data_IF_310945541080
#
_entry.id   IF_310945541080
#
_cell.length_a   1.000
_cell.length_b   1.000
_cell.length_c   1.000
_cell.angle_alpha   90.00
_cell.angle_beta   90.00
_cell.angle_gamma   90.00
#
_symmetry.space_group_name_H-M   'P 1'
#
loop_
_entity.id
_entity.type
_entity.pdbx_description
1 polymer ?
#
# COMPACT_ATOMS: atom_id res chain seq x y z
N UNK A 1 22.27 -3.82 -9.33
CA UNK A 1 22.74 -4.30 -7.93
C UNK A 1 21.75 -5.29 -7.13
N UNK A 2 22.07 -6.15 -6.49
CA UNK A 2 21.46 -7.17 -5.51
C UNK A 2 20.93 -6.24 -4.35
N UNK A 3 19.50 -6.65 -4.40
CA UNK A 3 18.44 -6.39 -3.43
C UNK A 3 18.85 -6.75 -2.48
N UNK A 4 19.07 -5.49 -1.09
CA UNK A 4 19.76 -6.31 0.13
C UNK A 4 19.13 -6.88 1.30
N UNK A 5 17.77 -7.16 0.81
CA UNK A 5 16.88 -7.85 1.60
C UNK A 5 16.76 -9.28 1.53
N UNK A 6 16.85 -9.93 -0.03
CA UNK A 6 16.72 -11.19 -0.71
C UNK A 6 17.84 -11.65 -1.26
N UNK A 7 19.06 -11.12 -1.34
CA UNK A 7 20.48 -11.17 -2.17
C UNK A 7 19.98 -11.50 -3.35
N UNK A 8 18.92 -11.67 -3.92
CA UNK A 8 19.08 -12.37 -5.41
C UNK A 8 19.06 -10.44 -6.18
N UNK A 9 19.86 -11.25 -7.56
CA UNK A 9 19.95 -10.08 -8.66
C UNK A 9 18.59 -10.21 -9.35
N UNK A 10 17.28 -8.82 -9.35
CA UNK A 10 15.98 -9.17 -9.88
C UNK A 10 16.82 -8.50 -11.74
N UNK A 11 16.96 -9.41 -12.41
CA UNK A 11 17.22 -9.04 -14.01
C UNK A 11 15.65 -8.83 -14.33
N UNK A 12 15.50 -7.31 -14.67
CA UNK A 12 13.98 -7.28 -14.98
C UNK A 12 14.00 -7.53 -16.08
N UNK A 13 13.01 -8.25 -17.00
CA UNK A 13 12.90 -8.92 -18.19
C UNK A 13 12.16 -7.65 -18.91
N UNK A 14 13.27 -7.71 -19.99
CA UNK A 14 13.31 -6.79 -21.70
C UNK A 14 12.20 -6.58 -21.39
N UNK A 15 10.99 -7.50 -21.84
CA UNK A 15 9.50 -6.07 -21.96
C UNK A 15 8.78 -5.90 -21.02
N UNK A 16 9.71 -5.28 -19.98
CA UNK A 16 9.57 -4.33 -18.87
C UNK A 16 10.25 -3.35 -18.53
N UNK A 17 11.49 -3.30 -19.38
CA UNK A 17 11.88 -2.48 -19.20
C UNK A 17 11.54 -1.02 -20.03
N UNK A 18 11.49 -0.38 -20.00
CA UNK A 18 10.85 1.26 -20.53
C UNK A 18 11.82 1.65 -21.78
N UNK A 19 11.66 1.91 -22.50
CA UNK A 19 12.62 1.93 -24.30
C UNK A 19 13.59 3.06 -23.54
N UNK A 20 14.75 2.13 -22.76
CA UNK A 20 15.79 3.48 -22.89
C UNK A 20 16.96 2.36 -23.87
N UNK A 21 16.45 3.41 -24.99
CA UNK A 21 17.52 2.35 -26.25
C UNK A 21 18.55 2.94 -26.45
N UNK A 22 19.60 2.68 -25.85
CA UNK A 22 20.93 2.29 -25.80
C UNK A 22 21.54 3.66 -26.26
N UNK A 23 22.98 3.91 -25.41
CA UNK A 23 24.27 4.17 -25.08
C UNK A 23 24.80 5.02 -25.86
N UNK A 24 26.23 5.54 -26.22
CA UNK A 24 26.61 7.10 -25.73
C UNK A 24 26.49 7.75 -27.19
N UNK A 25 26.39 9.36 -26.83
CA UNK A 25 26.68 10.81 -27.62
C UNK A 25 27.72 10.58 -28.36
N UNK A 26 27.41 10.34 -29.87
CA UNK A 26 27.73 11.33 -30.60
C UNK A 26 27.37 12.85 -30.92
N UNK A 27 29.04 13.67 -31.12
CA UNK A 27 28.87 14.85 -30.57
C UNK A 27 27.12 15.60 -32.09
N UNK A 28 26.52 16.52 -31.56
CA UNK A 28 25.70 17.10 -32.37
C UNK A 28 26.12 18.18 -32.95
N UNK A 29 25.66 17.71 -34.16
CA UNK A 29 25.41 19.31 -35.21
C UNK A 29 24.84 20.32 -34.55
N UNK A 30 25.34 21.72 -34.43
CA UNK A 30 24.91 22.61 -34.11
C UNK A 30 23.40 23.21 -35.03
N UNK A 31 22.38 23.36 -33.53
CA UNK A 31 21.25 23.41 -34.11
C UNK A 31 20.97 24.88 -34.25
N UNK A 32 20.48 24.74 -35.85
CA UNK A 32 20.23 26.42 -36.47
C UNK A 32 18.86 27.36 -35.66
N UNK A 33 19.25 28.08 -35.14
CA UNK A 33 18.47 29.16 -34.41
C UNK A 33 16.97 29.08 -34.53
N UNK A 34 16.22 28.14 -33.79
CA UNK A 34 14.69 28.21 -33.85
C UNK A 34 13.82 29.86 -34.07
N UNK A 35 13.89 29.80 -35.76
CA UNK A 35 12.62 31.00 -36.17
C UNK A 35 11.30 30.86 -35.75
N UNK A 36 11.02 31.69 -34.52
CA UNK A 36 9.77 31.55 -34.03
C UNK A 36 8.67 31.89 -35.32
N UNK A 37 8.15 30.58 -35.26
CA UNK A 37 6.84 30.90 -35.93
C UNK A 37 5.44 31.28 -35.30
N UNK A 38 4.69 32.22 -35.49
CA UNK A 38 3.59 32.30 -34.52
C UNK A 38 2.54 31.53 -34.83
N UNK A 39 2.28 30.77 -36.38
CA UNK A 39 1.73 29.91 -36.38
C UNK A 39 1.53 28.44 -35.96
N UNK A 40 2.86 27.85 -35.27
CA UNK A 40 3.04 26.89 -34.72
C UNK A 40 2.77 26.89 -33.23
N UNK A 41 3.35 28.10 -32.59
CA UNK A 41 2.82 28.49 -31.62
C UNK A 41 1.14 28.66 -31.04
N UNK A 42 0.23 28.70 -31.92
CA UNK A 42 -0.99 29.37 -32.23
C UNK A 42 -1.85 27.78 -32.51
N UNK A 43 -0.96 26.87 -33.24
CA UNK A 43 -1.61 25.47 -32.99
C UNK A 43 -0.95 24.66 -31.83
N UNK A 44 0.12 24.85 -31.38
CA UNK A 44 0.30 24.19 -30.08
C UNK A 44 -0.37 24.30 -29.20
N UNK A 45 -0.68 26.06 -28.84
CA UNK A 45 -1.84 26.62 -28.02
C UNK A 45 -2.99 25.43 -28.02
N UNK A 46 -3.92 25.66 -29.30
CA UNK A 46 -5.19 24.69 -29.74
C UNK A 46 -4.94 23.79 -28.99
N UNK A 47 -4.27 23.10 -29.27
CA UNK A 47 -3.87 21.48 -28.99
C UNK A 47 -3.83 21.17 -27.65
N UNK A 48 -3.50 22.18 -26.89
CA UNK A 48 -3.34 22.08 -25.49
C UNK A 48 -4.55 22.38 -24.64
N UNK A 49 -4.95 23.20 -25.34
CA UNK A 49 -6.32 23.72 -24.35
C UNK A 49 -7.54 22.18 -24.89
N UNK A 50 -7.25 21.97 -25.75
CA UNK A 50 -8.71 20.52 -26.45
C UNK A 50 -7.95 19.77 -25.34
N UNK A 51 -6.59 19.40 -25.29
CA UNK A 51 -6.42 18.62 -24.59
C UNK A 51 -6.35 18.65 -22.78
N UNK A 52 -6.35 19.94 -22.13
CA UNK A 52 -6.87 20.67 -20.72
C UNK A 52 -8.40 20.10 -20.87
N UNK A 53 -8.60 20.69 -21.73
CA UNK A 53 -10.21 20.37 -21.41
C UNK A 53 -10.55 19.07 -21.67
N UNK A 54 -10.22 17.74 -22.21
CA UNK A 54 -10.18 16.59 -22.11
C UNK A 54 -9.75 15.60 -21.08
N UNK A 55 -8.44 16.19 -20.13
CA UNK A 55 -7.94 16.04 -19.44
C UNK A 55 -8.94 17.03 -17.85
N UNK A 56 -9.42 17.58 -18.10
CA UNK A 56 -10.39 18.21 -16.73
C UNK A 56 -11.61 17.20 -16.51
N UNK A 57 -12.19 17.03 -18.00
CA UNK A 57 -13.63 15.63 -17.97
C UNK A 57 -13.35 14.50 -17.11
N UNK A 58 -12.55 14.28 -17.72
CA UNK A 58 -11.78 12.73 -17.14
C UNK A 58 -11.24 12.75 -15.37
N UNK A 59 -10.58 14.05 -15.12
CA UNK A 59 -10.12 14.18 -13.77
C UNK A 59 -11.78 14.11 -12.66
N UNK A 60 -12.79 14.90 -13.35
CA UNK A 60 -13.90 15.21 -12.91
C UNK A 60 -14.65 13.75 -12.76
N UNK A 61 -14.63 12.75 -14.01
CA UNK A 61 -15.13 11.09 -14.33
C UNK A 61 -14.49 10.98 -12.79
N UNK A 62 -13.33 10.64 -12.67
CA UNK A 62 -12.24 9.86 -11.51
C UNK A 62 -12.70 10.65 -10.43
N UNK A 63 -12.91 11.96 -9.58
CA UNK A 63 -13.45 12.30 -8.58
C UNK A 63 -14.63 12.11 -8.14
N UNK A 64 -15.37 11.95 -8.84
CA UNK A 64 -17.11 11.84 -8.91
C UNK A 64 -16.91 9.85 -8.47
N UNK A 65 -16.24 9.01 -9.09
CA UNK A 65 -16.07 7.61 -8.79
C UNK A 65 -15.17 7.53 -7.23
N UNK A 66 -14.28 8.14 -6.53
CA UNK A 66 -13.82 8.26 -5.90
C UNK A 66 -14.43 8.82 -4.48
N UNK A 67 -15.70 9.70 -4.62
CA UNK A 67 -16.43 10.18 -3.71
C UNK A 67 -17.72 9.01 -3.43
N UNK A 68 -17.81 8.31 -4.50
CA UNK A 68 -18.79 7.08 -4.21
C UNK A 68 -18.57 6.11 -3.90
N UNK A 69 -16.65 5.84 -3.99
CA UNK A 69 -16.05 4.46 -3.07
C UNK A 69 -15.99 5.01 -1.95
N UNK A 70 -15.34 5.80 -1.61
CA UNK A 70 -14.76 6.56 -0.10
C UNK A 70 -15.74 5.73 1.24
N UNK A 71 -17.41 5.94 0.71
CA UNK A 71 -18.09 5.15 2.22
C UNK A 71 -17.83 4.08 2.43
N UNK A 72 -17.75 2.79 1.15
CA UNK A 72 -16.53 1.50 1.11
C UNK A 72 -15.59 1.38 1.75
N UNK A 73 -14.79 1.96 1.47
CA UNK A 73 -12.97 2.04 1.63
C UNK A 73 -13.30 2.29 3.65
N UNK A 74 -14.38 2.99 3.95
CA UNK A 74 -14.16 3.20 5.63
C UNK A 74 -14.37 2.16 6.32
N UNK A 75 -16.01 1.82 5.64
CA UNK A 75 -16.31 0.24 6.17
C UNK A 75 -15.26 -1.04 6.23
N UNK A 76 -14.46 -1.11 4.90
CA UNK A 76 -13.59 -1.83 4.89
C UNK A 76 -11.98 -2.20 5.78
N UNK A 77 -12.37 -0.70 6.07
CA UNK A 77 -10.57 -0.48 7.10
C UNK A 77 -11.36 -0.73 8.84
N UNK A 78 -12.54 -0.59 8.67
CA UNK A 78 -13.19 -0.74 10.40
C UNK A 78 -13.22 -2.32 10.54
N UNK A 79 -13.99 -2.81 9.57
CA UNK A 79 -13.90 -4.35 9.56
C UNK A 79 -12.62 -5.21 9.49
N UNK A 80 -11.50 -4.80 8.66
CA UNK A 80 -10.24 -5.04 8.54
C UNK A 80 -9.43 -4.84 10.71
N UNK A 81 -9.27 -3.73 10.95
CA UNK A 81 -9.15 -3.36 12.26
C UNK A 81 -9.85 -4.43 13.40
N UNK A 82 -10.83 -4.49 13.40
CA UNK A 82 -11.79 -5.20 14.01
C UNK A 82 -11.61 -6.72 13.71
N UNK A 83 -11.00 -6.95 12.51
CA UNK A 83 -10.43 -8.52 12.30
C UNK A 83 -9.00 -8.61 12.67
N UNK A 84 -8.38 -7.92 12.59
CA UNK A 84 -6.89 -7.59 13.53
C UNK A 84 -7.30 -8.18 14.81
N UNK A 85 -7.98 -7.24 15.36
CA UNK A 85 -8.28 -6.88 16.94
C UNK A 85 -8.68 -8.42 17.37
N UNK A 86 -9.49 -8.57 16.76
CA UNK A 86 -10.15 -10.50 16.97
C UNK A 86 -9.24 -11.36 17.03
N UNK A 87 -8.35 -11.26 16.23
CA UNK A 87 -6.80 -12.19 15.81
C UNK A 87 -6.12 -12.31 17.10
N UNK A 88 -6.22 -11.07 17.43
CA UNK A 88 -5.04 -10.69 19.03
C UNK A 88 -5.51 -11.07 20.01
N UNK A 89 -7.17 -10.81 20.17
CA UNK A 89 -7.54 -11.21 21.78
C UNK A 89 -8.21 -12.24 21.69
N UNK A 90 -8.69 -12.90 20.77
CA UNK A 90 -8.63 -14.27 21.17
C UNK A 90 -7.97 -15.50 21.60
N UNK A 91 -6.93 -15.25 21.74
CA UNK A 91 -5.51 -15.89 21.94
C UNK A 91 -4.93 -15.64 23.64
N UNK A 92 -5.57 -14.19 23.65
CA UNK A 92 -5.18 -13.80 24.84
C UNK A 92 -6.37 -14.34 25.82
N UNK A 93 -7.50 -14.01 25.27
CA UNK A 93 -8.34 -14.54 26.19
C UNK A 93 -8.70 -16.27 26.38
N UNK A 94 -8.19 -16.82 26.00
CA UNK A 94 -7.42 -18.22 26.55
C UNK A 94 -6.67 -18.35 27.03
N UNK A 95 -5.83 -18.07 27.13
CA UNK A 95 -4.49 -17.69 27.91
C UNK A 95 -4.50 -17.37 29.24
N UNK A 96 -5.84 -16.39 28.96
CA UNK A 96 -6.32 -16.03 30.60
C UNK A 96 -7.07 -16.70 31.18
N UNK A 97 -8.15 -17.91 31.09
CA UNK A 97 -8.66 -18.50 31.17
C UNK A 97 -8.13 -19.82 31.32
N UNK A 98 -7.02 -20.32 30.54
CA UNK A 98 -6.47 -21.34 31.13
C UNK A 98 -5.24 -21.57 32.32
N UNK A 99 -4.85 -19.63 32.65
CA UNK A 99 -4.21 -19.40 33.58
C UNK A 99 -4.78 -19.38 34.97
N UNK A 100 -6.64 -18.84 34.94
CA UNK A 100 -7.01 -18.44 36.12
C UNK A 100 -7.24 -19.65 36.21
N UNK A 101 -7.61 -20.84 35.23
CA UNK A 101 -8.15 -22.26 35.81
C UNK A 101 -6.68 -23.28 36.91
N UNK A 102 -5.60 -23.29 35.99
CA UNK A 102 -4.83 -23.52 36.55
C UNK A 102 -4.46 -23.05 37.68
N UNK A 103 -4.58 -21.70 38.39
CA UNK A 103 -4.44 -20.98 39.86
C UNK A 103 -5.72 -21.83 40.73
N UNK A 104 -6.55 -21.64 40.27
CA UNK A 104 -7.97 -22.17 40.74
C UNK A 104 -7.52 -23.58 41.15
N UNK A 105 -7.45 -24.46 40.00
CA UNK A 105 -6.87 -26.16 40.76
C UNK A 105 -5.86 -26.03 41.82
N UNK A 106 -4.61 -25.34 41.50
CA UNK A 106 -3.68 -25.37 42.73
C UNK A 106 -4.22 -24.67 43.80
N UNK A 107 -4.81 -23.82 44.18
CA UNK A 107 -5.34 -23.32 45.39
C UNK A 107 -6.38 -24.36 45.79
N UNK A 108 -7.32 -24.70 45.40
CA UNK A 108 -8.19 -25.81 45.69
C UNK A 108 -7.33 -27.25 46.19
N UNK A 109 -5.94 -27.78 45.24
CA UNK A 109 -5.29 -28.80 46.15
C UNK A 109 -4.41 -28.57 47.52
N UNK A 110 -3.86 -26.85 47.17
CA UNK A 110 -3.33 -26.64 48.04
C UNK A 110 -3.74 -26.56 49.80
N UNK A 111 -5.32 -26.21 49.65
CA UNK A 111 -5.97 -26.20 50.48
C UNK A 111 -6.69 -27.24 51.39
N UNK A 112 -7.04 -28.26 50.42
CA UNK A 112 -7.58 -29.56 50.59
C UNK A 112 -6.04 -30.29 51.07
N UNK A 113 -4.67 -30.25 50.90
CA UNK A 113 -3.53 -30.18 51.72
C UNK A 113 -3.44 -30.19 52.98
N UNK A 114 -3.37 -28.78 53.25
CA UNK A 114 -3.41 -28.23 54.56
C UNK A 114 -4.61 -28.35 55.63
N UNK A 115 -6.06 -28.47 55.03
CA UNK A 115 -6.76 -29.12 55.93
C UNK A 115 -7.30 -30.05 56.06
N UNK A 116 -6.72 -30.96 55.10
CA UNK A 116 -6.28 -32.30 55.26
C UNK A 116 -5.32 -33.21 56.01
N UNK A 117 -4.27 -32.00 56.63
CA UNK A 117 -2.97 -32.81 57.32
C UNK A 117 -3.58 -31.68 58.91
N UNK A 118 -4.19 -31.01 59.18
CA UNK A 118 -4.68 -30.38 60.45
C UNK A 118 -5.82 -31.21 60.88
N UNK A 119 -6.59 -31.90 59.91
CA UNK A 119 -7.69 -32.90 60.99
C UNK A 119 -6.83 -34.50 60.83
#
# INVERSE_FOLDING_TARGET
>A
MPCPFCGTSLTIPPALRWQQTAAPEPPTPETPPKRFDPFQAAEKARFTAEQAEKAQAETEFVTNALRQVQPIAAGAVSAYGLWLGLKRFLPACLTLLAISCLLACGVSIFLAFFLGRGN
#
